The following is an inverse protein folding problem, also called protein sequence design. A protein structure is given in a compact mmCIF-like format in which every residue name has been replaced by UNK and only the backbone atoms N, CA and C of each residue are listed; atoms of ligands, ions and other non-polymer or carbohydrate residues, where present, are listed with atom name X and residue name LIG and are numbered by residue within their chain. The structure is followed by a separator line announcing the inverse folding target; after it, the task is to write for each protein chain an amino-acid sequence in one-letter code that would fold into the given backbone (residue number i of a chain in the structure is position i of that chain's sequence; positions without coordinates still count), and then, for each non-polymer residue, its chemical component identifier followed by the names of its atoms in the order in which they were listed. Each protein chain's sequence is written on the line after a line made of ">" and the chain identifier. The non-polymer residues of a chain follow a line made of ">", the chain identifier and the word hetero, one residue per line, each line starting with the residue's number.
data_IF_178044341144
#
_entry.id   IF_178044341144
#
_cell.length_a   1.000
_cell.length_b   1.000
_cell.length_c   1.000
_cell.angle_alpha   90.00
_cell.angle_beta   90.00
_cell.angle_gamma   90.00
#
_symmetry.space_group_name_H-M   'P 1'
#
loop_
_entity.id
_entity.type
_entity.pdbx_description
1 polymer ?
#
# COMPACT_ATOMS: atom_id res chain seq x y z
N UNK A 1 37.30 80.43 54.42
CA UNK A 1 36.74 80.25 52.80
C UNK A 1 37.35 78.67 52.42
N UNK A 2 37.06 77.62 51.86
CA UNK A 2 37.03 76.51 51.90
C UNK A 2 35.68 75.50 51.34
N UNK A 3 34.33 75.96 50.93
CA UNK A 3 33.42 75.55 50.64
C UNK A 3 33.29 75.60 49.22
N UNK A 4 33.82 76.36 48.83
CA UNK A 4 33.30 76.80 47.02
C UNK A 4 34.33 76.81 46.55
N UNK A 5 35.39 75.88 46.69
CA UNK A 5 36.41 74.93 45.69
C UNK A 5 36.24 73.69 45.61
N UNK A 6 35.31 73.00 46.51
CA UNK A 6 35.10 71.50 46.30
C UNK A 6 33.82 71.11 45.70
N UNK A 7 32.82 72.35 45.80
CA UNK A 7 31.64 72.42 44.91
C UNK A 7 31.93 72.03 43.55
N UNK A 8 33.01 73.38 42.65
CA UNK A 8 33.70 73.64 41.26
C UNK A 8 33.73 72.15 41.54
N UNK A 9 34.96 71.57 41.94
CA UNK A 9 35.85 70.45 41.38
C UNK A 9 34.41 68.98 41.20
N UNK A 10 33.78 69.20 41.79
CA UNK A 10 32.59 67.84 41.98
C UNK A 10 31.93 68.09 40.78
N UNK A 11 30.94 69.43 40.62
CA UNK A 11 30.07 69.80 39.25
C UNK A 11 30.98 69.36 38.33
N UNK A 12 32.54 69.77 38.07
CA UNK A 12 33.18 69.27 36.53
C UNK A 12 33.71 67.85 36.39
N UNK A 13 33.35 67.15 37.62
CA UNK A 13 33.57 65.40 37.46
C UNK A 13 31.95 65.07 37.21
N UNK A 14 31.12 65.45 37.28
CA UNK A 14 29.88 65.13 36.95
C UNK A 14 29.48 65.64 35.24
N UNK A 15 29.78 66.60 35.25
CA UNK A 15 29.85 66.94 33.56
C UNK A 15 30.56 65.81 33.14
N UNK A 16 31.68 65.77 33.08
CA UNK A 16 32.56 64.82 32.21
C UNK A 16 32.02 63.00 32.73
N UNK A 17 31.20 62.77 33.41
CA UNK A 17 30.76 61.46 33.51
C UNK A 17 29.24 61.40 32.75
N UNK A 18 28.69 62.73 32.90
CA UNK A 18 27.35 62.98 32.06
C UNK A 18 28.04 63.06 30.25
N UNK A 19 29.06 63.42 30.15
CA UNK A 19 29.42 63.91 28.88
C UNK A 19 29.76 62.34 28.06
N UNK A 20 30.62 62.20 29.02
CA UNK A 20 31.21 60.32 28.71
C UNK A 20 29.82 59.05 28.46
N UNK A 21 28.75 59.36 29.46
CA UNK A 21 27.83 58.19 29.76
C UNK A 21 26.87 59.02 28.34
N UNK A 22 26.70 59.92 27.27
CA UNK A 22 25.89 60.20 26.70
C UNK A 22 26.86 59.93 25.69
N UNK A 23 27.80 60.24 25.34
CA UNK A 23 28.71 59.49 23.80
C UNK A 23 28.73 57.66 24.04
N UNK A 24 28.43 57.52 25.35
CA UNK A 24 28.49 55.59 25.48
C UNK A 24 27.16 55.16 24.86
N UNK A 25 26.13 55.62 25.06
CA UNK A 25 24.95 55.74 24.78
C UNK A 25 24.49 55.81 23.24
N UNK A 26 25.20 56.85 22.42
CA UNK A 26 25.30 57.00 21.50
C UNK A 26 25.97 55.66 20.13
N UNK A 27 27.38 55.33 20.73
CA UNK A 27 28.07 53.91 20.33
C UNK A 27 27.44 53.13 20.61
N UNK A 28 26.34 52.65 21.81
CA UNK A 28 25.73 51.53 21.99
C UNK A 28 24.43 51.50 20.61
N UNK A 29 23.88 52.49 20.85
CA UNK A 29 22.63 52.44 19.49
C UNK A 29 23.14 52.70 18.38
N UNK A 30 24.09 53.11 17.93
CA UNK A 30 24.77 52.68 16.76
C UNK A 30 25.64 51.32 16.32
N UNK A 31 25.81 50.53 17.08
CA UNK A 31 26.68 49.19 17.26
C UNK A 31 25.73 48.21 17.35
N UNK A 32 24.11 48.60 18.02
CA UNK A 32 22.92 48.02 17.67
C UNK A 32 22.13 47.93 16.52
N UNK A 33 22.27 48.89 16.50
CA UNK A 33 21.91 49.22 14.54
C UNK A 33 22.17 48.76 13.67
N UNK A 34 24.07 48.73 13.70
CA UNK A 34 24.39 47.65 12.84
C UNK A 34 24.51 46.29 13.02
N UNK A 35 24.21 45.80 14.27
CA UNK A 35 23.88 44.32 14.59
C UNK A 35 22.79 43.95 13.98
N UNK A 36 21.78 44.88 13.95
CA UNK A 36 20.24 44.73 13.74
C UNK A 36 20.44 44.49 12.26
N UNK A 37 20.88 45.22 11.59
CA UNK A 37 21.10 45.37 10.09
C UNK A 37 21.63 44.08 8.83
N UNK A 38 22.75 43.27 9.95
CA UNK A 38 23.20 42.53 9.85
C UNK A 38 22.82 41.01 10.15
N UNK A 39 21.93 41.17 11.04
CA UNK A 39 20.81 40.00 11.15
C UNK A 39 19.85 39.62 10.34
N UNK A 40 19.21 40.78 10.03
CA UNK A 40 18.03 40.72 8.92
C UNK A 40 18.68 40.68 7.66
N UNK A 41 19.73 41.54 7.04
CA UNK A 41 20.13 40.44 6.13
C UNK A 41 20.83 39.33 5.90
N UNK A 42 21.25 38.40 7.16
CA UNK A 42 21.16 37.29 7.13
C UNK A 42 19.88 36.16 7.41
N UNK A 43 18.95 36.95 7.83
CA UNK A 43 17.61 35.92 7.67
C UNK A 43 17.00 36.08 6.34
N UNK A 44 17.15 37.48 5.80
CA UNK A 44 16.60 37.91 4.14
C UNK A 44 17.31 36.64 3.35
N UNK A 45 18.44 36.82 3.53
CA UNK A 45 19.62 35.74 2.63
C UNK A 45 19.32 33.99 2.64
N UNK A 46 19.06 33.33 3.88
CA UNK A 46 18.58 32.36 4.14
C UNK A 46 17.44 31.95 3.61
N UNK A 47 16.13 32.97 3.69
CA UNK A 47 15.14 32.36 3.20
C UNK A 47 14.99 32.40 1.80
N UNK A 48 15.46 33.61 0.80
CA UNK A 48 15.91 33.20 -0.36
C UNK A 48 16.52 31.86 -0.80
N UNK A 49 17.67 31.53 -0.32
CA UNK A 49 18.39 30.32 -0.35
C UNK A 49 17.28 29.10 -0.56
N UNK A 50 17.01 29.29 0.75
CA UNK A 50 15.70 28.54 1.34
C UNK A 50 14.59 27.52 0.34
N UNK A 51 13.95 28.80 -0.63
CA UNK A 51 12.97 28.88 -1.41
C UNK A 51 13.28 28.95 -2.69
N UNK A 52 14.36 29.10 -3.13
CA UNK A 52 14.99 29.21 -4.64
C UNK A 52 15.83 27.79 -5.36
N UNK A 53 16.51 27.74 -5.05
CA UNK A 53 17.28 26.39 -5.97
C UNK A 53 17.18 24.64 -5.56
N UNK A 54 16.51 24.32 -4.42
CA UNK A 54 16.95 22.81 -3.96
C UNK A 54 15.11 22.69 -4.83
N UNK A 55 14.19 23.24 -4.62
CA UNK A 55 12.43 22.84 -4.59
C UNK A 55 12.72 22.50 -6.43
N UNK A 56 13.13 23.42 -7.09
CA UNK A 56 12.55 23.59 -8.35
C UNK A 56 13.36 21.61 -8.91
N UNK A 57 14.81 21.61 -8.64
CA UNK A 57 15.76 20.53 -8.79
C UNK A 57 14.89 19.20 -8.13
N UNK A 58 13.98 19.70 -6.95
CA UNK A 58 13.08 18.24 -6.81
C UNK A 58 11.88 18.17 -7.06
N UNK A 59 11.32 18.98 -7.41
CA UNK A 59 9.86 18.99 -8.23
C UNK A 59 10.27 18.43 -9.35
N UNK A 60 10.90 18.72 -10.64
CA UNK A 60 11.40 18.16 -11.35
C UNK A 60 11.88 16.68 -11.26
N UNK A 61 12.69 16.42 -10.52
CA UNK A 61 12.90 15.01 -9.85
C UNK A 61 11.69 14.16 -9.71
N UNK A 62 11.03 14.89 -9.06
CA UNK A 62 9.85 13.80 -8.10
C UNK A 62 8.60 13.49 -9.79
N UNK A 63 8.54 14.64 -10.65
CA UNK A 63 8.04 14.29 -11.98
C UNK A 63 8.22 13.55 -12.63
N UNK A 64 9.23 12.92 -12.96
CA UNK A 64 9.97 12.03 -13.92
C UNK A 64 10.13 11.13 -12.83
N UNK A 65 9.82 11.07 -11.55
CA UNK A 65 9.65 9.51 -10.72
C UNK A 65 8.11 9.26 -11.12
N UNK A 66 6.97 10.07 -10.89
CA UNK A 66 5.83 10.04 -11.06
C UNK A 66 5.61 9.77 -12.36
N UNK A 67 6.41 10.11 -13.79
CA UNK A 67 6.06 9.69 -15.02
C UNK A 67 6.37 8.22 -15.20
N UNK A 68 7.27 7.64 -14.57
CA UNK A 68 8.34 6.48 -14.98
C UNK A 68 7.70 5.51 -14.10
N UNK A 69 6.59 5.61 -13.23
CA UNK A 69 6.09 5.20 -12.44
C UNK A 69 4.25 4.84 -13.24
N UNK A 70 4.36 6.03 -13.72
CA UNK A 70 2.94 5.40 -14.63
C UNK A 70 2.97 4.82 -15.52
N UNK A 71 4.25 5.01 -16.42
CA UNK A 71 4.56 4.16 -17.60
C UNK A 71 4.82 2.41 -16.86
N UNK A 72 5.10 2.35 -16.00
CA UNK A 72 5.67 0.75 -15.24
C UNK A 72 3.98 0.44 -15.07
N UNK A 73 3.21 1.52 -14.39
CA UNK A 73 2.05 0.97 -14.00
C UNK A 73 1.26 0.73 -15.52
N UNK A 74 0.99 0.98 -16.68
CA UNK A 74 0.73 0.84 -17.90
C UNK A 74 0.88 -0.47 -18.51
N UNK A 75 2.59 -0.57 -18.62
CA UNK A 75 2.83 -1.87 -18.88
C UNK A 75 2.44 -3.15 -17.79
N UNK A 76 2.41 -3.10 -16.85
CA UNK A 76 1.82 -3.81 -16.06
C UNK A 76 0.35 -4.44 -16.00
N UNK A 77 -0.71 -3.52 -16.38
CA UNK A 77 -1.63 -3.73 -16.78
C UNK A 77 -1.90 -4.15 -18.32
N UNK A 78 -1.07 -4.16 -19.05
CA UNK A 78 -1.02 -4.38 -20.55
C UNK A 78 -0.43 -5.98 -20.08
N UNK A 79 0.48 -6.51 -19.38
CA UNK A 79 1.10 -7.78 -19.07
C UNK A 79 -0.11 -8.57 -18.37
N UNK A 80 -0.46 -8.05 -17.47
CA UNK A 80 -2.50 -8.68 -16.53
C UNK A 80 -3.06 -8.83 -18.14
N UNK A 81 -3.72 -8.16 -18.74
CA UNK A 81 -4.59 -8.44 -19.89
C UNK A 81 -3.96 -9.39 -20.80
N UNK A 82 -3.09 -9.57 -21.42
CA UNK A 82 -1.96 -10.68 -21.91
C UNK A 82 -2.17 -12.18 -21.62
N UNK A 83 -2.21 -11.88 -20.38
CA UNK A 83 -2.17 -12.95 -19.07
C UNK A 83 -3.63 -13.48 -19.16
N UNK A 84 -4.78 -12.49 -19.06
CA UNK A 84 -6.10 -12.80 -18.69
C UNK A 84 -6.81 -13.34 -20.03
N UNK A 85 -6.12 -12.89 -21.26
CA UNK A 85 -6.22 -13.55 -22.36
C UNK A 85 -5.84 -15.13 -22.90
N UNK A 86 -4.55 -14.96 -22.45
CA UNK A 86 -3.87 -16.66 -22.28
C UNK A 86 -4.65 -17.48 -21.78
N UNK A 87 -4.82 -16.98 -20.33
CA UNK A 87 -6.00 -17.77 -19.68
C UNK A 87 -7.56 -18.52 -19.99
N UNK A 88 -8.08 -16.89 -20.68
CA UNK A 88 -9.08 -17.30 -21.46
C UNK A 88 -9.07 -18.46 -22.56
N UNK A 89 -7.92 -18.22 -23.78
CA UNK A 89 -7.89 -19.44 -24.26
C UNK A 89 -7.62 -20.36 -23.65
N UNK A 90 -7.18 -20.75 -22.65
CA UNK A 90 -6.31 -21.93 -22.43
C UNK A 90 -7.42 -22.94 -21.64
N UNK A 91 -8.54 -21.52 -21.29
CA UNK A 91 -9.67 -22.76 -20.72
C UNK A 91 -10.69 -22.74 -21.95
N UNK A 92 -10.52 -22.09 -23.21
CA UNK A 92 -11.42 -22.36 -24.45
C UNK A 92 -11.09 -24.06 -24.61
N UNK A 93 -9.84 -23.96 -25.02
CA UNK A 93 -9.34 -24.94 -25.67
C UNK A 93 -9.69 -26.16 -24.92
N UNK A 94 -9.13 -26.09 -23.14
CA UNK A 94 -9.74 -27.32 -22.40
C UNK A 94 -11.10 -27.60 -22.45
N UNK A 95 -11.96 -26.64 -22.29
CA UNK A 95 -13.38 -27.13 -22.37
C UNK A 95 -13.64 -27.72 -24.08
N UNK A 96 -13.16 -27.20 -24.96
CA UNK A 96 -13.23 -27.64 -26.45
C UNK A 96 -12.81 -29.44 -26.37
N UNK A 97 -11.68 -29.13 -25.70
CA UNK A 97 -11.18 -30.92 -25.33
C UNK A 97 -12.11 -31.89 -25.05
N UNK A 98 -12.61 -31.62 -23.54
CA UNK A 98 -13.39 -31.83 -22.95
C UNK A 98 -14.58 -32.29 -23.40
N UNK A 99 -15.40 -31.22 -24.42
CA UNK A 99 -16.46 -31.85 -25.44
C UNK A 99 -15.97 -33.03 -26.61
N UNK A 100 -14.88 -32.52 -26.95
CA UNK A 100 -14.48 -33.89 -28.21
C UNK A 100 -14.32 -35.16 -27.68
N UNK A 101 -14.40 -35.37 -26.29
CA UNK A 101 -13.89 -36.17 -25.44
C UNK A 101 -15.45 -36.62 -25.04
N UNK A 102 -16.80 -36.18 -24.94
CA UNK A 102 -17.62 -36.11 -24.92
C UNK A 102 -18.38 -37.12 -25.91
N UNK A 103 -17.90 -36.96 -27.00
CA UNK A 103 -18.55 -37.72 -28.40
C UNK A 103 -18.53 -39.51 -28.37
N UNK A 104 -17.32 -39.53 -27.34
CA UNK A 104 -16.88 -41.41 -27.40
C UNK A 104 -17.22 -41.88 -26.02
N UNK A 105 -17.89 -42.88 -25.56
CA UNK A 105 -18.28 -43.56 -24.31
C UNK A 105 -17.32 -43.40 -23.51
N UNK A 106 -15.95 -44.04 -24.29
CA UNK A 106 -14.25 -44.12 -23.39
C UNK A 106 -14.11 -42.80 -22.93
N UNK A 107 -14.63 -41.46 -23.71
CA UNK A 107 -13.91 -40.25 -23.21
C UNK A 107 -14.88 -40.29 -22.40
N UNK A 108 -16.12 -39.93 -21.92
CA UNK A 108 -16.73 -39.74 -21.10
C UNK A 108 -16.33 -40.13 -19.84
N UNK A 109 -15.76 -41.53 -19.68
CA UNK A 109 -15.20 -42.19 -18.55
C UNK A 109 -14.19 -40.91 -18.08
N UNK A 110 -13.41 -40.62 -18.98
CA UNK A 110 -11.88 -39.49 -18.70
C UNK A 110 -12.09 -38.34 -18.53
N UNK A 111 -13.54 -38.19 -19.08
CA UNK A 111 -14.02 -36.26 -18.25
C UNK A 111 -14.46 -36.65 -16.85
N UNK A 112 -15.33 -37.39 -16.79
CA UNK A 112 -16.14 -37.82 -15.16
C UNK A 112 -14.89 -38.07 -14.35
N UNK A 113 -13.52 -38.87 -14.61
CA UNK A 113 -12.30 -39.13 -13.77
C UNK A 113 -11.91 -37.53 -13.57
N UNK A 114 -11.60 -36.47 -15.17
CA UNK A 114 -11.02 -35.17 -14.51
C UNK A 114 -11.91 -34.72 -13.36
N UNK A 115 -12.90 -34.76 -13.50
CA UNK A 115 -14.29 -33.86 -13.22
C UNK A 115 -13.88 -34.05 -11.32
N UNK A 116 -14.30 -36.07 -11.17
CA UNK A 116 -13.88 -36.21 -9.80
C UNK A 116 -12.27 -35.95 -9.32
N UNK A 117 -11.38 -35.98 -9.90
CA UNK A 117 -9.82 -34.73 -9.27
C UNK A 117 -10.26 -33.60 -8.85
N UNK A 118 -11.17 -32.81 -9.85
CA UNK A 118 -11.05 -31.36 -9.43
C UNK A 118 -12.23 -31.11 -8.33
N UNK A 119 -13.62 -31.81 -8.27
CA UNK A 119 -14.27 -31.69 -7.07
C UNK A 119 -13.75 -32.11 -5.64
N UNK A 120 -12.31 -33.53 -5.61
CA UNK A 120 -11.11 -33.72 -4.63
C UNK A 120 -10.81 -32.84 -4.13
N UNK A 121 -9.94 -32.12 -5.43
CA UNK A 121 -9.07 -31.24 -5.26
C UNK A 121 -9.91 -29.65 -4.47
N UNK A 122 -11.24 -29.40 -5.03
CA UNK A 122 -11.36 -28.33 -4.50
C UNK A 122 -12.43 -28.53 -2.97
N UNK A 123 -12.83 -29.82 -2.56
CA UNK A 123 -12.51 -30.47 -0.97
C UNK A 123 -11.51 -30.14 -0.15
N UNK A 124 -10.26 -30.36 -0.90
CA UNK A 124 -9.24 -30.35 -0.19
C UNK A 124 -8.96 -28.87 0.26
N UNK A 125 -9.09 -27.85 -0.59
CA UNK A 125 -9.04 -26.45 -0.68
C UNK A 125 -10.18 -25.84 0.29
N UNK A 126 -11.43 -26.18 0.71
CA UNK A 126 -12.49 -25.41 1.23
C UNK A 126 -11.84 -26.28 2.96
N UNK A 127 -11.52 -27.78 3.25
CA UNK A 127 -11.18 -27.47 4.35
C UNK A 127 -9.69 -27.02 5.04
N UNK A 128 -9.01 -26.77 3.64
CA UNK A 128 -8.16 -25.60 4.59
C UNK A 128 -8.38 -24.62 4.79
N UNK A 129 -9.21 -23.89 4.18
CA UNK A 129 -9.76 -22.48 3.84
C UNK A 129 -11.24 -22.71 5.53
N UNK A 130 -11.64 -23.58 5.92
CA UNK A 130 -12.32 -23.79 7.21
C UNK A 130 -11.20 -23.72 8.23
N UNK A 131 -10.11 -24.33 8.18
CA UNK A 131 -9.07 -24.46 9.21
C UNK A 131 -8.66 -23.16 9.66
N UNK A 132 -7.63 -22.46 8.32
CA UNK A 132 -7.72 -21.41 8.76
C UNK A 132 -8.32 -20.43 9.23
N UNK A 133 -9.40 -20.20 8.61
CA UNK A 133 -10.59 -19.18 9.13
C UNK A 133 -11.00 -18.94 10.28
N UNK A 134 -10.91 -20.90 11.29
CA UNK A 134 -10.93 -21.28 12.20
C UNK A 134 -9.68 -20.50 13.34
N UNK A 135 -8.74 -20.54 12.49
CA UNK A 135 -7.32 -20.70 13.71
C UNK A 135 -7.54 -18.66 13.68
N UNK A 136 -7.81 -17.96 12.26
CA UNK A 136 -7.99 -16.90 12.49
C UNK A 136 -8.93 -15.82 13.26
N UNK A 137 -10.42 -17.07 13.77
CA UNK A 137 -11.04 -16.37 14.37
C UNK A 137 -11.04 -16.69 16.07
N UNK A 138 -9.57 -17.26 16.12
CA UNK A 138 -9.30 -17.79 17.42
C UNK A 138 -8.42 -16.67 17.77
N UNK A 139 -7.71 -16.26 16.85
CA UNK A 139 -6.41 -14.65 16.97
C UNK A 139 -7.85 -13.61 17.23
N UNK A 140 -8.65 -13.15 16.86
CA UNK A 140 -9.37 -11.96 16.68
C UNK A 140 -10.58 -11.81 17.85
N UNK A 141 -10.72 -10.92 18.57
CA UNK A 141 -11.85 -11.08 19.30
C UNK A 141 -12.75 -10.61 18.83
N UNK A 142 -13.80 -10.93 19.59
CA UNK A 142 -15.29 -10.67 18.82
C UNK A 142 -15.63 -11.68 17.61
N UNK A 143 -14.66 -12.20 16.87
CA UNK A 143 -14.92 -13.15 16.04
C UNK A 143 -15.27 -14.03 15.93
N UNK A 144 -16.29 -14.89 17.04
CA UNK A 144 -17.33 -16.03 17.11
C UNK A 144 -18.23 -16.30 16.12
N UNK A 145 -18.49 -14.74 16.10
CA UNK A 145 -20.31 -14.64 15.56
C UNK A 145 -19.92 -15.27 14.18
N UNK A 146 -19.46 -14.18 13.19
CA UNK A 146 -19.00 -14.45 11.67
C UNK A 146 -18.47 -16.02 11.31
N UNK A 147 -17.71 -16.42 12.29
CA UNK A 147 -17.05 -17.95 12.50
C UNK A 147 -18.40 -19.08 11.93
N UNK A 148 -19.28 -18.21 12.70
CA UNK A 148 -20.73 -19.58 12.87
C UNK A 148 -21.41 -19.21 11.52
N UNK A 149 -21.80 -18.08 11.29
CA UNK A 149 -22.01 -17.93 9.38
C UNK A 149 -21.35 -18.29 8.18
N UNK A 150 -19.68 -18.44 8.48
CA UNK A 150 -19.08 -18.95 7.38
C UNK A 150 -18.77 -20.16 7.36
N UNK A 151 -18.85 -20.79 8.37
CA UNK A 151 -18.78 -23.00 9.03
C UNK A 151 -20.18 -23.27 8.12
N UNK A 152 -21.34 -22.76 8.76
CA UNK A 152 -22.66 -23.26 8.10
C UNK A 152 -22.64 -23.17 6.59
N UNK A 153 -21.89 -22.26 5.58
CA UNK A 153 -22.00 -21.53 4.24
C UNK A 153 -21.04 -22.98 3.95
N UNK A 154 -19.82 -23.34 3.91
CA UNK A 154 -18.64 -23.83 3.83
C UNK A 154 -19.18 -25.45 4.31
N UNK A 155 -19.54 -25.86 5.02
CA UNK A 155 -20.33 -27.33 5.49
C UNK A 155 -21.43 -27.46 4.18
N UNK A 156 -21.95 -26.90 4.05
CA UNK A 156 -23.43 -27.20 2.51
C UNK A 156 -21.96 -27.49 1.64
N UNK A 157 -21.32 -26.58 1.38
CA UNK A 157 -20.61 -26.30 0.28
C UNK A 157 -19.67 -27.67 0.08
N UNK A 158 -18.91 -28.05 1.07
CA UNK A 158 -18.72 -29.38 0.80
C UNK A 158 -19.78 -30.74 0.59
N UNK A 159 -20.56 -30.52 1.42
CA UNK A 159 -22.18 -31.59 1.16
C UNK A 159 -22.26 -31.28 -0.28
N UNK A 160 -22.72 -30.62 -1.28
CA UNK A 160 -22.94 -29.92 -2.14
C UNK A 160 -21.60 -30.86 -3.56
N UNK A 161 -20.45 -30.45 -2.95
CA UNK A 161 -19.36 -31.24 -3.52
C UNK A 161 -19.41 -32.70 -3.45
N UNK A 162 -19.46 -33.17 -2.47
CA UNK A 162 -19.95 -34.72 -1.89
C UNK A 162 -21.15 -35.20 -2.87
N UNK A 163 -21.75 -34.68 -3.35
CA UNK A 163 -22.99 -35.21 -3.94
C UNK A 163 -22.62 -34.59 -5.56
N UNK A 164 -22.17 -33.84 -5.78
CA UNK A 164 -21.51 -33.66 -7.27
C UNK A 164 -20.96 -35.17 -7.42
N UNK A 165 -19.56 -35.41 -6.55
CA UNK A 165 -18.86 -36.70 -6.78
C UNK A 165 -19.45 -37.65 -6.97
N UNK A 166 -20.87 -37.83 -6.25
CA UNK A 166 -21.47 -39.26 -6.11
C UNK A 166 -22.14 -39.18 -7.93
N UNK A 167 -22.84 -37.98 -8.39
CA UNK A 167 -23.35 -38.05 -9.21
C UNK A 167 -22.68 -38.09 -10.43
N UNK A 168 -21.29 -37.73 -10.56
CA UNK A 168 -20.34 -38.33 -11.07
C UNK A 168 -19.92 -39.35 -11.75
N UNK A 169 -19.69 -39.99 -10.11
CA UNK A 169 -19.56 -41.75 -10.54
C UNK A 169 -20.66 -42.46 -11.27
N UNK A 170 -22.07 -42.17 -10.72
CA UNK A 170 -23.14 -42.92 -11.33
C UNK A 170 -23.42 -42.50 -13.33
N UNK A 171 -22.88 -41.28 -13.58
CA UNK A 171 -22.93 -40.83 -14.91
C UNK A 171 -21.79 -41.37 -15.29
N UNK A 172 -20.20 -41.62 -15.49
CA UNK A 172 -19.61 -42.68 -15.57
C UNK A 172 -20.11 -43.66 -15.66
N UNK A 173 -20.48 -44.64 -14.66
CA UNK A 173 -20.73 -45.79 -14.65
C UNK A 173 -22.38 -46.09 -15.76
N UNK A 174 -23.05 -45.08 -15.93
CA UNK A 174 -24.50 -45.40 -17.03
C UNK A 174 -23.63 -45.23 -18.29
N UNK A 175 -22.57 -44.40 -18.60
CA UNK A 175 -21.77 -44.03 -19.61
C UNK A 175 -21.19 -45.68 -20.40
N UNK A 176 -20.39 -46.44 -19.21
CA UNK A 176 -19.61 -47.59 -19.60
C UNK A 176 -21.01 -48.22 -19.60
N UNK A 177 -21.99 -48.62 -19.31
CA UNK A 177 -22.94 -49.70 -19.13
C UNK A 177 -23.63 -49.31 -20.76
N UNK A 178 -23.80 -48.17 -21.23
CA UNK A 178 -24.51 -47.63 -22.65
C UNK A 178 -23.54 -48.11 -23.69
N UNK A 179 -22.25 -47.91 -23.17
CA UNK A 179 -21.10 -48.33 -24.07
C UNK A 179 -21.29 -50.30 -24.45
N UNK A 180 -21.41 -51.31 -23.60
CA UNK A 180 -21.09 -52.18 -23.47
C UNK A 180 -22.61 -52.58 -23.99
N UNK A 181 -23.73 -52.08 -24.21
CA UNK A 181 -25.00 -52.62 -24.70
C UNK A 181 -24.98 -52.19 -26.22
N UNK A 182 -24.15 -51.18 -27.15
CA UNK A 182 -23.84 -51.04 -27.96
C UNK A 182 -23.13 -51.91 -29.18
N UNK A 183 -21.99 -52.94 -28.22
CA UNK A 183 -21.43 -54.03 -28.99
C UNK A 183 -22.27 -55.33 -29.02
#
# INVERSE_FOLDING_TARGET
>A
MSSSDDSDAEQQRIDLLEQAARRNRLFLLGLSAALGSLMLGSVLFNLIHLLGDDSQATLQAQARQIASLEKQVQSQAQRLDEQQTLLASLQEARLQQVFSLAEHPDSIAQVAQVLQAQERDYRQALQALKRGMRDLANMLPGSRSWLSDYEETLQQTLEHSQQRSENLLLWAEQARQAALSKK
#
